data_IF_100720201211
#
_entry.id   IF_100720201211
#
_cell.length_a   1.000
_cell.length_b   1.000
_cell.length_c   1.000
_cell.angle_alpha   90.00
_cell.angle_beta   90.00
_cell.angle_gamma   90.00
#
_symmetry.space_group_name_H-M   'P 1'
#
loop_
_entity.id
_entity.type
_entity.pdbx_description
1 polymer ?
#
# COMPACT_ATOMS: atom_id res chain seq x y z
N UNK A 1 -10.40 -10.39 7.24
CA UNK A 1 -10.17 -11.76 7.37
C UNK A 1 -8.33 -11.65 7.88
N UNK A 2 -7.66 -10.93 7.27
CA UNK A 2 -6.28 -10.70 7.96
C UNK A 2 -5.94 -10.39 9.43
N UNK A 3 -6.94 -9.58 9.85
CA UNK A 3 -6.91 -9.26 11.38
C UNK A 3 -7.23 -10.91 12.79
N UNK A 4 -7.74 -11.56 12.20
CA UNK A 4 -7.85 -13.14 12.19
C UNK A 4 -6.89 -13.87 12.16
N UNK A 5 -6.01 -13.70 11.18
CA UNK A 5 -4.94 -15.05 10.70
C UNK A 5 -3.74 -14.35 11.19
N UNK A 6 -3.41 -13.12 10.91
CA UNK A 6 -2.25 -12.50 10.60
C UNK A 6 -1.85 -12.66 12.67
N UNK A 7 -2.19 -12.96 13.51
CA UNK A 7 -2.06 -12.73 15.13
C UNK A 7 -1.28 -14.56 15.38
N UNK A 8 -1.93 -15.33 14.46
CA UNK A 8 -1.68 -16.52 14.71
C UNK A 8 -0.10 -16.76 13.34
N UNK A 9 -0.31 -16.58 12.12
CA UNK A 9 1.08 -16.35 11.70
C UNK A 9 1.80 -15.81 12.12
N UNK A 10 1.96 -14.54 13.00
CA UNK A 10 2.66 -14.06 13.80
C UNK A 10 3.51 -14.94 14.68
N UNK A 11 2.59 -15.29 15.55
CA UNK A 11 3.03 -16.61 16.91
C UNK A 11 3.69 -17.74 15.85
N UNK A 12 2.95 -18.40 14.59
CA UNK A 12 3.80 -19.57 14.81
C UNK A 12 5.50 -19.30 13.37
N UNK A 13 5.40 -17.65 13.20
CA UNK A 13 6.59 -17.70 12.70
C UNK A 13 8.11 -17.15 13.87
N UNK A 14 7.15 -16.67 14.87
CA UNK A 14 8.10 -16.43 16.20
C UNK A 14 8.58 -17.14 17.11
N UNK A 15 7.68 -18.72 16.67
CA UNK A 15 8.64 -20.11 17.44
C UNK A 15 8.99 -20.64 17.25
N UNK A 16 8.90 -20.83 15.20
CA UNK A 16 9.73 -21.94 14.11
C UNK A 16 10.39 -20.39 13.43
N UNK A 17 11.27 -19.72 13.83
CA UNK A 17 11.53 -18.83 12.82
C UNK A 17 12.93 -18.96 11.83
N UNK A 18 13.59 -19.93 12.21
CA UNK A 18 14.28 -21.14 10.62
C UNK A 18 13.26 -21.28 9.98
N UNK A 19 12.38 -22.34 9.97
CA UNK A 19 11.13 -22.98 9.17
C UNK A 19 10.46 -21.13 8.52
N UNK A 20 10.10 -20.17 9.09
CA UNK A 20 9.37 -19.16 8.53
C UNK A 20 10.34 -18.73 7.42
N UNK A 21 11.37 -18.22 7.41
CA UNK A 21 12.20 -17.90 6.94
C UNK A 21 12.77 -18.96 5.42
N UNK A 22 12.38 -19.88 6.03
CA UNK A 22 12.90 -21.53 4.66
C UNK A 22 12.17 -20.92 4.06
N UNK A 23 10.50 -20.94 4.40
CA UNK A 23 9.24 -21.26 3.27
C UNK A 23 9.20 -19.59 2.99
N UNK A 24 9.29 -18.38 3.66
CA UNK A 24 9.36 -17.04 3.21
C UNK A 24 9.76 -17.03 1.63
N UNK A 25 11.05 -17.13 1.71
CA UNK A 25 12.24 -17.20 0.34
C UNK A 25 11.93 -18.39 -0.65
N UNK A 26 11.34 -19.26 0.09
CA UNK A 26 10.44 -20.12 -0.89
C UNK A 26 8.88 -20.36 -1.71
N UNK A 27 8.37 -19.14 -1.20
CA UNK A 27 7.18 -19.41 -1.91
C UNK A 27 7.25 -18.66 -3.14
N UNK A 28 6.82 -19.20 -4.32
CA UNK A 28 6.89 -18.48 -5.80
C UNK A 28 5.88 -17.95 -6.09
N UNK A 29 6.47 -16.77 -6.84
CA UNK A 29 5.98 -15.19 -7.07
C UNK A 29 4.36 -15.74 -7.86
N UNK A 30 4.58 -16.38 -8.67
CA UNK A 30 3.16 -16.88 -8.91
C UNK A 30 2.04 -17.56 -8.50
N UNK A 31 2.35 -18.25 -7.12
CA UNK A 31 2.20 -18.51 -5.81
C UNK A 31 1.32 -17.48 -5.10
N UNK A 32 2.33 -16.40 -4.78
CA UNK A 32 1.89 -15.12 -4.26
C UNK A 32 0.68 -14.22 -4.94
N UNK A 33 1.44 -14.04 -5.68
CA UNK A 33 0.19 -13.37 -7.10
C UNK A 33 -1.06 -13.80 -6.62
N UNK A 34 -1.10 -15.26 -7.41
CA UNK A 34 -2.81 -15.91 -6.85
C UNK A 34 -3.71 -15.60 -5.77
N UNK A 35 -2.50 -15.56 -4.74
CA UNK A 35 -3.39 -15.35 -3.31
C UNK A 35 -3.79 -13.89 -2.98
N UNK A 36 -2.88 -12.75 -3.71
CA UNK A 36 -3.29 -11.41 -3.15
C UNK A 36 -4.69 -11.14 -4.39
N UNK A 37 -4.39 -12.09 -5.59
CA UNK A 37 -5.88 -11.57 -6.43
C UNK A 37 -7.10 -12.01 -5.69
N UNK A 38 -6.80 -13.31 -5.32
CA UNK A 38 -8.10 -13.74 -4.43
C UNK A 38 -8.39 -12.92 -3.13
N UNK A 39 -7.53 -12.24 -2.53
CA UNK A 39 -7.61 -11.07 -1.39
C UNK A 39 -8.21 -10.23 -1.91
N UNK A 40 -8.31 -9.85 -3.00
CA UNK A 40 -8.53 -8.18 -3.52
C UNK A 40 -7.11 -7.28 -3.31
N UNK A 41 -6.62 -7.51 -3.25
CA UNK A 41 -5.38 -6.34 -3.01
C UNK A 41 -4.99 -6.14 -4.25
N UNK A 42 -4.69 -7.11 -5.47
CA UNK A 42 -4.50 -6.80 -6.57
C UNK A 42 -5.64 -6.94 -7.32
N UNK A 43 -5.58 -6.24 -8.28
CA UNK A 43 -6.34 -6.46 -10.21
C UNK A 43 -5.79 -7.33 -10.85
N UNK A 44 -5.84 -8.57 -11.19
CA UNK A 44 -5.38 -9.40 -11.94
C UNK A 44 -4.86 -8.62 -13.74
N UNK A 45 -6.16 -7.87 -13.86
CA UNK A 45 -6.49 -7.50 -14.99
C UNK A 45 -5.32 -6.18 -15.68
N UNK A 46 -5.03 -5.81 -14.62
CA UNK A 46 -4.39 -4.29 -14.56
C UNK A 46 -2.71 -4.55 -13.97
N UNK A 47 -2.80 -5.46 -13.73
CA UNK A 47 -1.03 -5.60 -13.44
C UNK A 47 -0.50 -6.87 -14.20
N UNK A 48 0.47 -6.60 -14.60
CA UNK A 48 0.93 -7.43 -15.30
C UNK A 48 1.94 -8.54 -14.25
N UNK A 49 2.21 -9.57 -14.31
CA UNK A 49 2.91 -10.62 -13.90
C UNK A 49 4.17 -10.36 -13.76
N UNK A 50 4.68 -10.03 -14.59
CA UNK A 50 6.19 -9.59 -14.54
C UNK A 50 6.21 -8.62 -13.69
N UNK A 51 5.74 -7.45 -13.34
CA UNK A 51 5.64 -6.59 -12.35
C UNK A 51 5.52 -6.89 -10.94
N UNK A 52 4.65 -7.60 -10.83
CA UNK A 52 4.73 -8.78 -9.47
C UNK A 52 5.50 -9.12 -9.19
N UNK A 53 6.48 -9.87 -9.99
CA UNK A 53 7.40 -10.79 -10.06
C UNK A 53 8.59 -9.93 -9.24
N UNK A 54 8.51 -8.70 -9.97
CA UNK A 54 9.86 -7.43 -9.46
C UNK A 54 9.52 -7.31 -7.74
N UNK A 55 8.24 -7.24 -7.41
CA UNK A 55 8.12 -6.72 -6.00
C UNK A 55 8.21 -7.94 -5.44
N UNK A 56 7.99 -9.32 -5.46
CA UNK A 56 7.61 -10.31 -4.88
C UNK A 56 9.20 -10.93 -4.33
N UNK A 57 10.00 -10.51 -5.83
CA UNK A 57 11.56 -10.93 -5.30
C UNK A 57 12.35 -9.78 -4.48
N UNK A 58 12.01 -8.74 -4.12
CA UNK A 58 12.49 -7.66 -3.65
C UNK A 58 11.70 -7.77 -2.03
N UNK A 59 10.36 -8.58 -1.93
CA UNK A 59 9.69 -8.87 -0.82
C UNK A 59 10.02 -9.96 0.24
N UNK A 60 10.78 -11.02 -0.96
CA UNK A 60 10.70 -12.47 -0.52
C UNK A 60 12.24 -12.64 -0.04
N UNK A 61 12.99 -11.13 -0.17
CA UNK A 61 14.68 -11.22 0.88
C UNK A 61 13.90 -10.38 1.98
N UNK A 62 13.35 -10.08 2.73
CA UNK A 62 13.06 -8.89 4.20
C UNK A 62 13.00 -10.37 4.86
N UNK A 63 13.45 -10.10 6.04
CA UNK A 63 13.05 -10.80 6.92
C UNK A 63 11.83 -11.19 7.31
N UNK A 64 11.33 -12.33 7.36
CA UNK A 64 9.12 -12.35 7.35
C UNK A 64 9.36 -11.88 9.44
N UNK A 65 9.80 -11.87 9.65
CA UNK A 65 9.92 -11.40 11.38
C UNK A 65 9.56 -9.67 11.77
N UNK A 66 10.52 -9.52 10.32
CA UNK A 66 10.62 -7.69 10.50
C UNK A 66 9.52 -7.05 9.59
N UNK A 67 8.92 -8.37 8.50
CA UNK A 67 7.36 -7.82 7.76
C UNK A 67 6.42 -7.97 8.31
N UNK A 68 5.91 -8.75 9.21
CA UNK A 68 5.04 -9.46 10.22
C UNK A 68 5.46 -8.07 11.33
N UNK A 69 5.73 -7.63 11.94
CA UNK A 69 6.05 -7.09 12.71
C UNK A 69 5.83 -5.56 12.42
N UNK A 70 6.22 -5.10 11.34
CA UNK A 70 5.69 -4.20 10.58
C UNK A 70 4.10 -3.97 9.94
N UNK A 71 3.46 -5.13 9.46
CA UNK A 71 2.27 -5.02 9.56
C UNK A 71 1.42 -4.96 11.06
N UNK A 72 1.86 -5.89 11.49
CA UNK A 72 1.37 -5.42 13.40
C UNK A 72 1.26 -4.10 13.84
N UNK A 73 2.51 -3.60 13.61
CA UNK A 73 2.80 -2.01 13.80
C UNK A 73 1.54 -1.19 13.03
N UNK A 74 1.48 -1.02 11.71
CA UNK A 74 0.81 -0.54 11.03
C UNK A 74 -0.76 -0.58 11.01
N UNK A 75 -0.90 -1.98 11.79
CA UNK A 75 -2.32 -2.07 12.10
C UNK A 75 -3.28 -1.45 13.56
N UNK A 76 -2.06 -0.48 14.24
CA UNK A 76 -1.85 -0.36 15.86
C UNK A 76 -1.57 1.36 15.51
N UNK A 77 -1.18 1.98 14.23
CA UNK A 77 -0.80 2.62 14.41
C UNK A 77 -2.34 4.00 14.19
N UNK A 78 -2.45 4.60 15.12
CA UNK A 78 -3.29 5.78 14.83
C UNK A 78 -2.69 7.69 14.91
N UNK A 79 -2.99 8.05 13.89
CA UNK A 79 -2.71 9.60 13.57
C UNK A 79 -3.64 10.32 13.92
N UNK A 80 -4.55 10.56 14.34
CA UNK A 80 -6.13 11.25 14.05
C UNK A 80 -5.52 11.95 14.96
N UNK A 81 -4.87 12.06 16.57
CA UNK A 81 -4.61 13.23 17.46
C UNK A 81 -3.58 14.51 16.77
N UNK A 82 -2.95 14.00 15.39
CA UNK A 82 -1.81 15.19 14.93
C UNK A 82 -2.40 15.38 13.68
N UNK A 83 -3.20 14.78 12.51
CA UNK A 83 -3.80 15.13 11.52
C UNK A 83 -4.19 16.44 11.69
N UNK A 84 -4.82 17.45 12.82
CA UNK A 84 -5.23 18.55 12.37
C UNK A 84 -4.21 19.45 12.56
N UNK A 85 -3.27 19.10 12.90
CA UNK A 85 -1.81 19.66 12.66
C UNK A 85 -0.90 20.06 11.72
N UNK A 86 -1.39 19.16 10.38
CA UNK A 86 -0.79 19.53 9.21
C UNK A 86 -1.22 20.66 8.59
N UNK A 87 -0.15 21.55 8.59
CA UNK A 87 -0.31 22.93 8.40
C UNK A 87 0.07 22.90 6.43
N UNK A 88 0.50 21.84 5.92
CA UNK A 88 1.01 21.90 4.35
C UNK A 88 0.21 21.32 3.58
N UNK A 89 0.19 21.96 2.65
CA UNK A 89 -0.66 21.42 1.47
C UNK A 89 -0.39 19.53 1.68
N UNK A 90 -1.00 18.87 1.42
CA UNK A 90 -1.69 17.35 1.54
C UNK A 90 -2.28 17.04 0.34
N UNK A 91 -1.59 15.88 -0.66
CA UNK A 91 -2.56 15.18 -1.30
C UNK A 91 -2.73 14.08 -0.92
N UNK A 92 -3.75 13.78 -0.82
CA UNK A 92 -4.33 11.87 -0.49
C UNK A 92 -4.98 11.46 -1.44
N UNK A 93 -4.48 10.32 -1.85
CA UNK A 93 -4.82 9.28 -3.00
C UNK A 93 -4.68 8.18 -2.52
N UNK A 94 -6.88 7.40 -2.52
CA UNK A 94 -7.38 6.32 -2.49
C UNK A 94 -7.90 5.83 -3.15
N UNK A 95 -7.59 4.00 -3.01
CA UNK A 95 -8.33 3.53 -4.03
C UNK A 95 -9.86 3.24 -3.76
N UNK A 96 -10.50 3.18 -4.32
CA UNK A 96 -11.45 2.78 -3.97
C UNK A 96 -12.00 1.33 -3.99
N UNK A 97 -11.61 0.33 -4.14
CA UNK A 97 -11.23 -1.26 -3.63
C UNK A 97 -10.25 -1.85 -2.76
N UNK A 98 -9.20 -0.59 -2.23
CA UNK A 98 -8.35 -1.02 -1.36
C UNK A 98 -8.87 -1.30 0.37
N UNK A 99 -8.62 -2.85 0.26
CA UNK A 99 -9.17 -4.02 1.37
C UNK A 99 -8.24 -3.32 2.57
N UNK A 100 -6.75 -3.40 2.13
CA UNK A 100 -6.18 -2.90 2.88
C UNK A 100 -6.15 -1.39 4.25
N UNK A 101 -6.71 -0.31 3.33
CA UNK A 101 -6.68 0.82 4.07
C UNK A 101 -7.79 1.26 3.45
N UNK A 102 -8.97 0.99 3.90
CA UNK A 102 -10.48 1.45 3.40
C UNK A 102 -10.51 2.68 3.09
N UNK A 103 -11.63 2.97 2.21
CA UNK A 103 -11.66 4.53 1.61
C UNK A 103 -11.93 5.56 2.90
N UNK A 104 -13.09 4.74 3.75
CA UNK A 104 -13.17 5.67 5.24
C UNK A 104 -11.91 6.21 6.05
N UNK A 105 -10.77 5.27 5.88
CA UNK A 105 -9.60 6.23 6.38
C UNK A 105 -9.02 7.12 5.80
N UNK A 106 -9.38 7.15 4.29
CA UNK A 106 -8.67 8.30 3.57
C UNK A 106 -9.63 9.72 3.79
N UNK A 107 -10.89 9.63 3.56
CA UNK A 107 -11.89 10.37 4.07
C UNK A 107 -12.02 10.95 5.23
N UNK A 108 -11.51 10.19 6.25
CA UNK A 108 -11.65 10.95 7.82
C UNK A 108 -10.25 11.66 7.72
N UNK A 109 -8.67 11.21 6.94
CA UNK A 109 -7.94 12.04 7.16
C UNK A 109 -7.93 13.23 6.42
N UNK A 110 -9.01 13.35 5.18
CA UNK A 110 -8.85 14.80 4.16
C UNK A 110 -10.16 15.34 4.96
N UNK A 111 -11.17 15.49 6.05
CA UNK A 111 -11.25 15.89 6.55
C UNK A 111 -11.02 16.62 8.17
N UNK A 112 -9.80 15.90 8.51
CA UNK A 112 -9.30 16.17 9.84
C UNK A 112 -7.80 16.73 9.39
N UNK A 113 -7.46 17.05 8.09
CA UNK A 113 -6.13 17.75 7.57
C UNK A 113 -6.74 19.34 7.03
N UNK A 114 -6.23 20.48 7.57
CA UNK A 114 -6.88 21.42 7.09
C UNK A 114 -6.91 22.08 5.65
N UNK A 115 -5.99 21.50 4.84
CA UNK A 115 -5.26 22.13 3.79
C UNK A 115 -5.10 20.29 2.62
N UNK A 116 -6.09 19.59 2.69
CA UNK A 116 -6.24 18.12 2.44
C UNK A 116 -7.17 18.26 0.93
N UNK A 117 -6.39 17.76 -0.27
CA UNK A 117 -7.00 17.32 -1.31
C UNK A 117 -7.18 15.87 -1.57
N UNK A 118 -8.63 15.29 -1.53
CA UNK A 118 -8.53 13.48 -1.55
C UNK A 118 -8.84 13.26 -3.46
N UNK A 119 -8.26 12.57 -3.70
CA UNK A 119 -8.51 11.73 -4.86
C UNK A 119 -8.16 10.25 -5.13
N UNK A 120 -9.64 9.71 -5.57
CA UNK A 120 -10.33 8.68 -5.48
C UNK A 120 -9.72 8.25 -7.01
N UNK A 121 -9.04 6.71 -6.63
CA UNK A 121 -8.54 5.83 -8.10
C UNK A 121 -9.79 4.82 -7.78
N UNK A 122 -10.50 5.43 -9.11
CA UNK A 122 -11.71 4.26 -9.62
C UNK A 122 -11.17 3.06 -9.94
N UNK A 123 -12.04 2.31 -9.37
CA UNK A 123 -11.67 0.54 -9.59
C UNK A 123 -10.25 -0.16 -9.68
N UNK A 124 -9.54 0.44 -8.30
CA UNK A 124 -8.22 0.40 -7.76
C UNK A 124 -8.32 -0.17 -6.71
N UNK A 125 -7.44 -1.02 -6.93
CA UNK A 125 -7.10 -2.14 -5.80
C UNK A 125 -5.78 -1.80 -4.93
N UNK A 126 -5.70 -2.47 -3.85
CA UNK A 126 -4.62 -1.16 -2.61
C UNK A 126 -2.98 -1.27 -3.99
N UNK A 127 -2.80 -1.57 -4.71
CA UNK A 127 -1.91 -1.85 -5.84
C UNK A 127 -2.21 -0.91 -6.69
N UNK A 128 -3.02 0.47 -6.60
CA UNK A 128 -3.28 1.21 -7.14
C UNK A 128 -1.79 2.20 -8.11
N UNK A 129 -0.75 2.23 -7.25
CA UNK A 129 0.20 3.18 -7.84
C UNK A 129 0.93 2.06 -9.30
N UNK A 130 0.82 0.94 -9.05
CA UNK A 130 1.07 -0.16 -10.21
C UNK A 130 -0.20 -0.32 -11.28
N UNK A 131 -1.09 -0.07 -10.73
CA UNK A 131 -2.43 -0.48 -11.62
C UNK A 131 -2.78 0.71 -12.07
N UNK A 132 -2.40 2.11 -12.13
CA UNK A 132 -2.58 3.26 -12.80
C UNK A 132 -2.06 4.25 -12.44
N UNK A 133 -0.26 3.93 -12.97
CA UNK A 133 0.34 4.64 -12.70
C UNK A 133 0.55 5.83 -13.16
N UNK A 134 0.03 6.23 -14.32
CA UNK A 134 -0.19 7.34 -15.17
C UNK A 134 -1.11 8.65 -14.58
N UNK A 135 -1.97 8.05 -14.21
CA UNK A 135 -3.31 8.50 -13.54
C UNK A 135 -2.84 9.63 -12.62
N UNK A 136 -1.87 8.36 -11.72
CA UNK A 136 -1.49 8.82 -9.91
C UNK A 136 -0.14 9.77 -10.33
N UNK A 137 0.47 9.85 -11.53
CA UNK A 137 1.60 10.41 -11.63
C UNK A 137 0.91 11.89 -12.31
N UNK A 138 -0.32 12.18 -13.21
CA UNK A 138 -0.93 13.33 -13.63
C UNK A 138 -1.47 14.09 -12.26
N UNK A 139 -2.34 13.00 -11.25
CA UNK A 139 -2.76 14.30 -10.30
C UNK A 139 -1.68 14.53 -9.25
N UNK A 140 -0.61 13.76 -8.81
CA UNK A 140 0.91 14.09 -8.14
C UNK A 140 1.66 15.46 -9.21
N UNK A 141 1.61 15.47 -10.14
CA UNK A 141 1.96 16.48 -10.86
C UNK A 141 1.25 17.96 -10.78
N UNK A 142 0.15 17.55 -11.17
CA UNK A 142 -1.05 19.02 -10.98
C UNK A 142 -1.12 19.43 -9.81
N UNK A 143 -1.10 18.48 -8.74
CA UNK A 143 -0.60 19.23 -7.01
C UNK A 143 0.60 19.79 -6.91
N UNK A 144 1.21 19.58 -7.45
CA UNK A 144 2.88 20.06 -6.76
C UNK A 144 2.62 20.86 -8.15
N UNK A 145 2.15 21.57 -9.35
CA UNK A 145 2.24 22.45 -9.74
C UNK A 145 1.34 23.62 -9.39
N UNK A 146 -0.03 23.05 -9.26
CA UNK A 146 -1.31 24.00 -8.68
C UNK A 146 -0.78 24.79 -6.91
N UNK A 147 -0.54 24.04 -6.36
CA UNK A 147 0.07 24.10 -4.73
C UNK A 147 1.64 24.41 -4.37
N UNK A 148 2.65 24.30 -5.16
CA UNK A 148 3.62 24.41 -4.84
C UNK A 148 4.46 25.34 -6.31
N UNK A 149 3.92 25.42 -6.80
CA UNK A 149 4.28 26.00 -7.81
C UNK A 149 5.63 25.69 -8.86
N UNK A 150 5.77 24.31 -8.26
CA UNK A 150 6.75 22.94 -9.44
C UNK A 150 6.21 22.62 -10.22
N UNK A 151 7.10 22.87 -11.14
CA UNK A 151 6.31 22.53 -12.80
C UNK A 151 7.99 21.14 -13.46
N UNK A 152 7.30 20.27 -13.75
CA UNK A 152 8.24 19.17 -14.66
C UNK A 152 9.74 20.13 -15.02
N UNK A 153 10.50 19.44 -15.03
CA UNK A 153 12.01 19.73 -15.91
C UNK A 153 11.49 19.10 -17.25
N UNK A 154 11.80 19.71 -18.36
CA UNK A 154 11.61 18.76 -19.66
C UNK A 154 12.80 17.73 -19.26
N UNK A 155 12.46 16.49 -20.00
CA UNK A 155 13.15 15.46 -20.08
C UNK A 155 14.44 15.62 -20.98
N UNK A 156 15.99 15.86 -20.75
CA UNK A 156 16.73 15.63 -21.28
C UNK A 156 16.61 14.83 -22.27
#
# INVERSE_FOLDING_TARGET
MLDRVLPSVIRAARTFPSVARAVWGRVPAAMAFRVACAGRELDADRIQEEDFQRYWEHSSLMDPDVFLRMLQYAGKHDARGFLPQVEVPTLIIAAEHDTFTPMALAEEMAAAIPNAELEVIEEASHAAPVEQPDRIAERVEDFLSSRLGLTRRPSQ
#
